data_IF_404964194928
#
_entry.id   IF_404964194928
#
_cell.length_a   1.000
_cell.length_b   1.000
_cell.length_c   1.000
_cell.angle_alpha   90.00
_cell.angle_beta   90.00
_cell.angle_gamma   90.00
#
_symmetry.space_group_name_H-M   'P 1'
#
loop_
_entity.id
_entity.type
_entity.pdbx_description
1 polymer ?
#
# COMPACT_ATOMS: atom_id res chain seq x y z
N UNK A 1 13.22 -11.15 50.48
CA UNK A 1 11.68 -11.04 50.85
C UNK A 1 10.91 -10.37 51.62
N UNK A 2 10.21 -9.78 51.73
CA UNK A 2 9.67 -8.30 52.38
C UNK A 2 9.72 -7.03 51.92
N UNK A 3 8.91 -6.87 50.88
CA UNK A 3 8.86 -5.00 50.55
C UNK A 3 7.61 -5.01 49.23
N UNK A 4 6.89 -5.82 49.15
CA UNK A 4 5.81 -5.60 48.06
C UNK A 4 4.07 -5.62 48.81
N UNK A 5 3.91 -5.69 50.07
CA UNK A 5 2.77 -5.83 50.60
C UNK A 5 2.26 -4.74 51.54
N UNK A 6 2.53 -3.00 51.08
CA UNK A 6 2.06 -2.51 52.16
C UNK A 6 1.44 -1.08 51.13
N UNK A 7 0.88 -1.64 50.19
CA UNK A 7 0.09 -0.50 49.88
C UNK A 7 -1.62 -0.80 49.33
N UNK A 8 -2.18 -0.92 49.99
CA UNK A 8 -3.41 -1.70 49.87
C UNK A 8 -4.24 -0.85 51.10
N UNK A 9 -4.94 0.18 50.94
CA UNK A 9 -5.68 0.54 51.59
C UNK A 9 -5.73 2.42 51.23
N UNK A 10 -6.86 3.35 50.54
CA UNK A 10 -6.97 4.12 50.10
C UNK A 10 -7.79 4.11 49.23
N UNK A 11 -9.37 3.92 48.80
CA UNK A 11 -9.81 4.00 47.85
C UNK A 11 -11.36 3.79 47.87
N UNK A 12 -12.05 4.07 49.32
CA UNK A 12 -13.94 3.37 49.74
C UNK A 12 -13.97 5.14 49.62
N UNK A 13 -14.44 5.84 48.22
CA UNK A 13 -15.71 6.36 48.26
C UNK A 13 -16.18 6.34 47.00
N UNK A 14 -17.17 5.43 47.08
CA UNK A 14 -18.24 5.33 45.54
C UNK A 14 -18.32 6.80 44.94
N UNK A 15 -18.01 7.20 43.55
CA UNK A 15 -18.64 8.22 42.92
C UNK A 15 -19.97 7.49 42.48
N UNK A 16 -20.94 8.38 43.03
CA UNK A 16 -22.61 8.39 42.24
C UNK A 16 -22.59 8.33 40.89
N UNK A 17 -22.75 7.09 40.43
CA UNK A 17 -23.55 7.47 38.96
C UNK A 17 -24.55 8.20 38.84
N UNK A 18 -23.74 9.07 38.05
CA UNK A 18 -24.51 10.60 37.36
C UNK A 18 -25.08 9.40 35.99
N UNK A 19 -26.55 8.91 35.83
CA UNK A 19 -27.24 8.49 34.66
C UNK A 19 -26.85 9.73 33.45
N UNK A 20 -25.55 9.63 32.39
CA UNK A 20 -25.95 10.47 31.61
C UNK A 20 -26.87 10.09 30.56
N UNK A 21 -27.87 10.85 30.46
CA UNK A 21 -28.95 10.74 29.11
C UNK A 21 -27.79 10.31 28.60
N UNK A 22 -27.96 9.09 27.61
CA UNK A 22 -27.43 9.05 26.16
C UNK A 22 -28.26 9.78 24.99
N UNK A 23 -28.13 10.93 24.65
CA UNK A 23 -28.80 11.70 23.74
C UNK A 23 -28.28 10.60 22.97
N UNK A 24 -29.43 9.67 22.36
CA UNK A 24 -29.94 9.23 20.75
C UNK A 24 -29.81 10.18 19.59
N UNK A 25 -28.74 10.01 19.16
CA UNK A 25 -28.50 11.24 17.93
C UNK A 25 -28.93 10.46 16.80
N UNK A 26 -30.04 10.98 16.57
CA UNK A 26 -31.07 10.41 15.50
C UNK A 26 -30.44 10.16 14.26
N UNK A 27 -29.88 9.04 13.82
CA UNK A 27 -29.33 8.46 12.42
C UNK A 27 -29.98 9.38 11.55
N UNK A 28 -29.19 9.58 10.90
CA UNK A 28 -29.12 9.82 9.39
C UNK A 28 -29.80 9.59 8.44
N UNK A 29 -31.64 9.71 8.47
CA UNK A 29 -32.38 9.35 7.53
C UNK A 29 -31.48 8.67 6.25
N UNK A 30 -31.06 7.21 5.77
CA UNK A 30 -30.64 7.15 4.76
C UNK A 30 -31.61 6.28 4.01
N UNK A 31 -32.04 6.53 3.08
CA UNK A 31 -32.54 5.54 1.89
C UNK A 31 -32.37 4.61 1.71
N UNK A 32 -32.93 3.53 2.60
CA UNK A 32 -32.78 2.58 2.97
C UNK A 32 -33.20 1.51 1.87
N UNK A 33 -32.49 1.44 1.03
CA UNK A 33 -33.40 0.30 -0.39
C UNK A 33 -33.66 -0.88 0.53
N UNK A 34 -34.67 -1.60 0.42
CA UNK A 34 -35.35 -2.75 1.47
C UNK A 34 -34.72 -3.99 0.70
N UNK A 35 -33.43 -4.46 1.20
CA UNK A 35 -32.78 -5.17 0.51
C UNK A 35 -33.08 -6.75 1.15
N UNK A 36 -33.09 -7.48 -0.07
CA UNK A 36 -33.86 -8.94 1.05
C UNK A 36 -33.01 -9.69 1.59
N UNK A 37 -33.32 -10.34 2.46
CA UNK A 37 -32.39 -11.48 3.60
C UNK A 37 -31.30 -11.79 2.88
N UNK A 38 -31.48 -12.85 1.67
CA UNK A 38 -30.80 -13.41 1.01
C UNK A 38 -29.57 -12.49 0.54
N UNK A 39 -29.83 -11.20 -0.21
CA UNK A 39 -28.95 -10.03 -0.29
C UNK A 39 -28.26 -9.47 0.58
N UNK A 40 -28.58 -9.47 1.93
CA UNK A 40 -28.13 -8.68 3.57
C UNK A 40 -26.95 -9.64 3.57
N UNK A 41 -27.03 -11.13 3.51
CA UNK A 41 -26.33 -12.02 3.60
C UNK A 41 -25.20 -12.13 2.45
N UNK A 42 -25.50 -11.91 1.60
CA UNK A 42 -24.52 -11.95 0.51
C UNK A 42 -23.05 -10.54 0.82
N UNK A 43 -24.14 -9.72 1.00
CA UNK A 43 -23.14 -8.36 1.02
C UNK A 43 -22.44 -8.64 2.45
N UNK A 44 -23.16 -9.07 3.31
CA UNK A 44 -22.49 -9.15 5.14
C UNK A 44 -21.46 -9.82 4.71
N UNK A 45 -21.17 -11.04 3.64
CA UNK A 45 -20.42 -12.45 3.46
C UNK A 45 -19.14 -11.90 2.82
N UNK A 46 -19.43 -10.81 1.97
CA UNK A 46 -18.24 -9.76 1.06
C UNK A 46 -17.78 -9.12 2.27
N UNK A 47 -18.33 -8.40 2.72
CA UNK A 47 -17.92 -6.94 3.68
C UNK A 47 -16.98 -7.96 4.75
N UNK A 48 -17.40 -8.94 5.57
CA UNK A 48 -16.22 -9.86 6.09
C UNK A 48 -15.15 -10.09 5.61
N UNK A 49 -14.85 -10.70 4.05
CA UNK A 49 -13.61 -10.85 3.21
C UNK A 49 -12.51 -9.54 3.18
N UNK A 50 -13.74 -8.32 2.75
CA UNK A 50 -13.02 -7.05 2.12
C UNK A 50 -12.54 -6.02 3.24
N UNK A 51 -13.55 -6.41 4.41
CA UNK A 51 -13.20 -5.06 5.14
C UNK A 51 -12.63 -5.55 6.71
N UNK A 52 -13.39 -6.57 7.17
CA UNK A 52 -12.58 -7.50 8.44
C UNK A 52 -11.41 -8.41 7.58
N UNK A 53 -11.12 -8.20 6.97
CA UNK A 53 -10.11 -9.44 6.21
C UNK A 53 -10.06 -10.44 6.59
N UNK A 54 -11.64 -11.19 6.94
CA UNK A 54 -11.70 -12.27 7.01
C UNK A 54 -11.64 -13.35 6.55
N UNK A 55 -11.17 -14.78 6.91
CA UNK A 55 -10.84 -15.61 5.72
C UNK A 55 -12.09 -16.23 4.81
N UNK A 56 -12.17 -16.43 3.68
CA UNK A 56 -13.24 -17.28 3.13
C UNK A 56 -13.80 -17.98 4.28
N UNK A 57 -13.49 -19.37 4.28
CA UNK A 57 -13.49 -20.57 4.89
C UNK A 57 -14.11 -19.45 6.60
N UNK A 58 -13.34 -19.06 6.75
CA UNK A 58 -13.74 -18.19 8.28
C UNK A 58 -15.41 -17.80 8.11
N UNK A 59 -15.93 -17.70 7.16
CA UNK A 59 -17.10 -16.31 7.17
C UNK A 59 -18.10 -17.14 7.61
N UNK A 60 -18.28 -18.88 6.86
CA UNK A 60 -19.60 -19.70 7.04
C UNK A 60 -19.74 -19.90 8.59
N UNK A 61 -18.44 -20.26 9.32
CA UNK A 61 -18.36 -20.44 10.44
C UNK A 61 -18.45 -19.14 11.66
N UNK A 62 -18.03 -17.78 11.20
CA UNK A 62 -18.93 -16.79 11.81
C UNK A 62 -20.40 -16.89 11.49
N UNK A 63 -20.85 -16.77 10.55
CA UNK A 63 -22.29 -16.50 10.19
C UNK A 63 -23.29 -17.94 11.30
N UNK A 64 -22.10 -19.02 10.77
CA UNK A 64 -23.05 -19.95 12.49
C UNK A 64 -22.77 -19.81 13.25
N UNK A 65 -22.29 -19.20 13.79
CA UNK A 65 -21.83 -18.60 15.28
C UNK A 65 -23.05 -17.59 15.25
N UNK A 66 -22.95 -16.65 14.89
CA UNK A 66 -23.90 -15.64 15.15
C UNK A 66 -24.86 -15.96 15.03
N UNK A 67 -25.38 -17.62 14.18
CA UNK A 67 -27.01 -17.63 13.92
C UNK A 67 -27.53 -18.76 15.40
N UNK A 68 -26.33 -19.32 15.62
CA UNK A 68 -26.68 -20.27 17.22
C UNK A 68 -26.35 -19.46 18.43
N UNK A 69 -25.79 -18.11 18.63
CA UNK A 69 -25.43 -17.71 19.79
C UNK A 69 -26.07 -15.98 20.08
N UNK A 70 -26.93 -15.61 19.00
CA UNK A 70 -27.57 -14.74 18.92
C UNK A 70 -28.65 -14.65 18.23
N UNK A 71 -29.87 -13.64 18.19
CA UNK A 71 -31.46 -14.08 17.66
C UNK A 71 -31.17 -13.08 15.84
N UNK A 72 -29.90 -13.59 15.62
CA UNK A 72 -29.73 -13.33 13.99
C UNK A 72 -29.87 -14.41 13.14
N UNK A 73 -31.52 -14.72 12.90
CA UNK A 73 -32.10 -15.72 12.61
C UNK A 73 -32.17 -15.52 11.10
N UNK A 74 -30.97 -16.45 10.54
CA UNK A 74 -29.97 -16.49 9.51
C UNK A 74 -31.02 -17.07 8.83
N UNK A 75 -31.63 -17.13 7.23
CA UNK A 75 -32.37 -18.65 6.86
C UNK A 75 -31.37 -19.51 6.16
N UNK A 76 -30.30 -19.09 6.16
CA UNK A 76 -29.21 -19.87 5.39
C UNK A 76 -27.82 -19.60 5.60
N UNK A 77 -26.98 -20.32 5.57
CA UNK A 77 -25.39 -20.17 5.74
C UNK A 77 -24.74 -20.14 4.48
N UNK A 78 -24.08 -19.47 3.86
CA UNK A 78 -23.29 -19.71 2.36
C UNK A 78 -21.70 -20.27 2.55
N UNK A 79 -21.70 -21.59 1.78
CA UNK A 79 -20.46 -22.21 1.10
C UNK A 79 -19.22 -21.17 0.60
N UNK A 80 -18.58 -21.34 1.16
CA UNK A 80 -16.93 -20.44 1.45
C UNK A 80 -16.83 -20.34 -0.11
N UNK A 81 -17.13 -21.05 -1.13
CA UNK A 81 -16.86 -21.10 -2.38
C UNK A 81 -17.88 -20.38 -3.04
N UNK A 82 -18.93 -19.88 -2.73
CA UNK A 82 -19.78 -18.55 -3.51
C UNK A 82 -19.68 -17.79 -2.46
N UNK A 83 -19.21 -17.54 -1.16
CA UNK A 83 -18.29 -16.23 -0.70
C UNK A 83 -17.04 -15.56 -1.96
N UNK A 84 -16.37 -16.32 -1.98
CA UNK A 84 -15.11 -16.60 -3.27
C UNK A 84 -15.84 -15.68 -4.29
N UNK A 85 -16.93 -16.34 -5.17
CA UNK A 85 -17.67 -16.18 -6.22
C UNK A 85 -18.50 -14.80 -6.63
N UNK A 86 -18.89 -13.98 -5.22
CA UNK A 86 -19.46 -12.61 -4.93
C UNK A 86 -18.29 -12.24 -4.81
N UNK A 87 -17.17 -12.57 -4.07
CA UNK A 87 -16.33 -11.06 -3.85
C UNK A 87 -15.79 -10.88 -5.47
N UNK A 88 -15.34 -11.95 -6.17
CA UNK A 88 -15.28 -11.86 -7.30
C UNK A 88 -16.29 -11.35 -8.77
N UNK A 89 -17.53 -11.61 -8.34
CA UNK A 89 -18.61 -10.58 -9.17
C UNK A 89 -18.15 -9.28 -8.81
N UNK A 90 -18.14 -8.77 -7.48
CA UNK A 90 -18.40 -7.63 -7.03
C UNK A 90 -17.11 -6.68 -7.61
N UNK A 91 -15.93 -7.67 -7.53
CA UNK A 91 -14.25 -6.68 -8.29
C UNK A 91 -15.20 -6.31 -9.66
N UNK A 92 -15.36 -7.43 -10.87
CA UNK A 92 -16.38 -7.40 -11.97
C UNK A 92 -16.78 -6.21 -12.64
N UNK A 93 -18.21 -6.26 -11.35
CA UNK A 93 -18.94 -5.51 -11.69
C UNK A 93 -18.68 -3.90 -11.42
N UNK A 94 -17.61 -4.10 -10.36
CA UNK A 94 -17.13 -2.69 -9.96
C UNK A 94 -15.86 -1.96 -11.00
N UNK A 95 -15.95 -2.90 -11.71
CA UNK A 95 -14.87 -2.90 -13.04
C UNK A 95 -15.41 -2.41 -14.34
N UNK A 96 -16.25 -2.84 -14.78
CA UNK A 96 -17.69 -2.67 -15.59
C UNK A 96 -17.98 -1.08 -15.37
N UNK A 97 -18.48 -0.67 -13.84
CA UNK A 97 -19.09 0.47 -13.98
C UNK A 97 -18.53 1.59 -14.57
N UNK A 98 -19.15 2.37 -15.03
CA UNK A 98 -19.37 3.59 -16.58
C UNK A 98 -19.33 4.92 -15.20
N UNK A 99 -17.89 5.75 -15.58
CA UNK A 99 -18.04 6.82 -15.20
C UNK A 99 -18.22 7.61 -15.77
N UNK A 100 -19.11 8.93 -15.38
CA UNK A 100 -19.29 10.41 -15.97
C UNK A 100 -17.72 10.94 -16.09
N UNK A 101 -18.13 11.33 -17.69
CA UNK A 101 -16.96 11.97 -18.08
C UNK A 101 -16.17 13.04 -18.16
N UNK A 102 -17.24 14.12 -17.64
CA UNK A 102 -17.67 15.45 -17.39
C UNK A 102 -16.33 15.57 -15.53
N UNK A 103 -16.66 14.65 -15.17
CA UNK A 103 -15.65 14.83 -13.66
C UNK A 103 -14.24 14.73 -14.37
N UNK A 104 -13.47 16.05 -13.75
CA UNK A 104 -12.23 15.74 -13.90
C UNK A 104 -11.54 14.89 -13.03
N UNK A 105 -10.27 14.10 -12.80
CA UNK A 105 -10.42 12.93 -12.23
C UNK A 105 -8.53 13.10 -12.43
N UNK A 106 -7.29 12.05 -12.01
CA UNK A 106 -6.21 12.29 -11.49
C UNK A 106 -6.08 10.33 -11.83
N UNK A 107 -5.16 9.98 -12.85
CA UNK A 107 -5.00 8.72 -12.92
C UNK A 107 -3.79 8.10 -11.93
N UNK A 108 -3.53 6.85 -10.83
CA UNK A 108 -2.63 6.23 -10.62
C UNK A 108 -2.40 4.86 -11.18
N UNK A 109 -1.31 4.77 -11.72
CA UNK A 109 -0.44 3.70 -12.11
C UNK A 109 0.29 3.24 -11.98
N UNK A 110 0.18 1.60 -11.69
CA UNK A 110 1.49 0.84 -11.36
C UNK A 110 1.42 -0.30 -11.79
N UNK A 111 2.13 -0.90 -12.08
CA UNK A 111 2.59 -2.38 -12.13
C UNK A 111 2.82 -2.98 -10.88
N UNK A 112 2.35 -3.65 -10.14
CA UNK A 112 2.97 -5.00 -9.34
C UNK A 112 1.86 -5.99 -9.20
N UNK A 113 2.08 -7.52 -9.14
CA UNK A 113 2.19 -8.07 -7.88
C UNK A 113 3.20 -9.57 -8.42
N UNK A 114 4.37 -9.74 -8.55
CA UNK A 114 4.88 -10.68 -8.64
C UNK A 114 4.16 -11.92 -7.73
N UNK A 115 3.19 -11.87 -8.62
CA UNK A 115 2.11 -13.79 -8.29
C UNK A 115 2.26 -14.75 -9.02
N UNK A 116 3.64 -15.56 -9.13
CA UNK A 116 3.78 -16.29 -9.97
C UNK A 116 4.73 -15.73 -11.10
N UNK A 117 4.56 -16.03 -12.35
CA UNK A 117 5.35 -15.12 -13.22
C UNK A 117 4.45 -13.99 -13.87
N UNK A 118 3.48 -13.96 -13.33
CA UNK A 118 2.21 -12.73 -14.01
C UNK A 118 2.45 -11.20 -13.70
N UNK A 119 2.43 -10.75 -13.93
CA UNK A 119 2.48 -9.04 -13.67
C UNK A 119 0.49 -8.60 -13.69
N UNK A 120 0.00 -7.27 -12.88
CA UNK A 120 -0.91 -6.59 -12.95
C UNK A 120 -0.76 -5.52 -13.57
N UNK A 121 -0.94 -4.76 -14.61
CA UNK A 121 -1.06 -3.75 -14.50
C UNK A 121 -2.67 -2.99 -13.55
N UNK A 122 -2.45 -2.08 -12.93
CA UNK A 122 -3.86 -1.19 -12.17
C UNK A 122 -3.74 -0.09 -12.29
N UNK A 123 -5.02 0.33 -12.81
CA UNK A 123 -5.25 2.23 -12.70
C UNK A 123 -6.30 2.69 -12.08
N UNK A 124 -5.72 3.23 -11.30
CA UNK A 124 -6.98 3.69 -10.29
C UNK A 124 -7.58 5.45 -10.86
N UNK A 125 -8.53 5.56 -10.39
CA UNK A 125 -9.30 7.16 -10.60
C UNK A 125 -9.38 7.87 -10.00
N UNK A 126 -9.04 8.80 -9.45
CA UNK A 126 -9.15 9.64 -8.06
C UNK A 126 -9.84 10.92 -8.45
N UNK A 127 -10.88 11.14 -8.21
CA UNK A 127 -11.53 12.64 -8.70
C UNK A 127 -11.04 13.54 -8.09
N UNK A 128 -10.88 14.57 -9.03
CA UNK A 128 -10.01 15.91 -8.07
C UNK A 128 -10.80 16.87 -7.41
N UNK A 129 -12.14 16.35 -7.29
CA UNK A 129 -12.67 17.21 -5.67
C UNK A 129 -12.26 16.56 -4.11
N UNK A 130 -12.41 15.31 -4.76
CA UNK A 130 -11.72 14.60 -3.60
C UNK A 130 -10.47 14.80 -2.95
N UNK A 131 -9.44 15.05 -4.12
CA UNK A 131 -7.92 15.98 -3.79
C UNK A 131 -8.14 17.24 -2.95
N UNK A 132 -9.22 17.97 -3.72
CA UNK A 132 -9.47 19.52 -2.68
C UNK A 132 -9.70 19.43 -1.26
N UNK A 133 -10.75 18.14 -1.06
CA UNK A 133 -11.11 18.10 -0.17
C UNK A 133 -10.15 17.31 1.22
N UNK A 134 -9.38 16.68 0.56
CA UNK A 134 -8.05 15.52 1.48
C UNK A 134 -6.82 16.45 1.28
N UNK A 135 -6.27 16.95 0.16
CA UNK A 135 -4.92 17.11 -0.07
C UNK A 135 -4.78 15.94 -1.07
N UNK A 136 -3.37 15.53 0.24
CA UNK A 136 -2.73 14.47 -0.69
C UNK A 136 -3.29 13.21 0.34
N UNK A 137 -3.46 13.34 1.02
CA UNK A 137 -4.10 12.08 2.17
C UNK A 137 -5.22 11.38 1.71
N UNK A 138 -4.68 10.56 0.31
CA UNK A 138 -6.17 9.51 -0.21
C UNK A 138 -5.83 8.37 0.69
N UNK A 139 -7.29 7.81 0.44
CA UNK A 139 -7.48 6.59 1.32
C UNK A 139 -8.07 5.83 0.04
N UNK A 140 -7.96 3.92 -0.09
CA UNK A 140 -8.54 3.21 -1.11
C UNK A 140 -9.95 3.41 -0.91
N UNK A 141 -11.07 4.08 -0.22
CA UNK A 141 -11.83 4.00 -0.62
C UNK A 141 -12.83 5.59 -1.59
N UNK A 142 -11.22 6.73 -1.57
CA UNK A 142 -11.78 7.96 -2.18
C UNK A 142 -11.11 7.20 -3.90
N UNK A 143 -10.68 5.89 -3.67
CA UNK A 143 -10.46 5.33 -5.28
C UNK A 143 -11.23 4.52 -6.11
N UNK A 144 -11.21 4.83 -6.96
CA UNK A 144 -11.81 3.62 -7.95
C UNK A 144 -11.02 2.69 -8.96
N UNK A 145 -10.94 1.87 -8.79
CA UNK A 145 -10.26 0.73 -9.79
C UNK A 145 -10.92 0.94 -11.31
N UNK A 146 -10.51 1.18 -12.18
CA UNK A 146 -11.06 1.73 -13.48
C UNK A 146 -10.17 0.69 -14.55
N UNK A 147 -9.20 0.27 -14.17
CA UNK A 147 -8.71 -0.70 -15.32
C UNK A 147 -7.48 -1.52 -14.06
N UNK A 148 -7.62 -2.98 -15.25
CA UNK A 148 -7.06 -4.33 -14.39
C UNK A 148 -6.23 -4.99 -15.31
N UNK A 149 -5.77 -5.14 -16.10
CA UNK A 149 -4.92 -6.29 -16.86
C UNK A 149 -3.95 -6.68 -16.63
N UNK A 150 -3.68 -8.22 -16.47
CA UNK A 150 -2.95 -9.39 -16.52
C UNK A 150 -1.88 -9.40 -17.39
N UNK A 151 -0.79 -9.51 -17.76
CA UNK A 151 0.15 -10.09 -18.40
C UNK A 151 1.29 -10.57 -18.28
N UNK A 152 2.60 -11.32 -19.19
CA UNK A 152 3.45 -12.24 -18.57
C UNK A 152 4.54 -11.50 -18.81
N UNK A 153 4.66 -10.71 -19.71
CA UNK A 153 5.79 -9.73 -20.45
C UNK A 153 5.13 -8.23 -20.31
N UNK A 154 6.10 -7.22 -19.65
CA UNK A 154 5.71 -5.90 -19.54
C UNK A 154 6.87 -4.94 -20.69
N UNK A 155 6.02 -4.51 -21.54
CA UNK A 155 6.81 -4.12 -22.38
C UNK A 155 6.44 -2.16 -22.63
N UNK A 156 6.82 -1.39 -22.90
CA UNK A 156 6.05 0.08 -22.86
C UNK A 156 5.42 -0.04 -23.85
N UNK A 157 4.73 -0.34 -25.40
CA UNK A 157 3.90 -0.82 -26.28
C UNK A 157 2.40 -1.41 -25.39
N UNK A 158 2.34 -2.74 -25.20
CA UNK A 158 1.67 -3.23 -24.47
C UNK A 158 1.08 -2.47 -22.93
N UNK A 159 1.99 -1.37 -22.82
CA UNK A 159 1.42 -0.02 -22.00
C UNK A 159 0.40 0.56 -22.17
N UNK A 160 1.26 1.25 -23.19
CA UNK A 160 0.51 2.31 -23.92
C UNK A 160 -0.62 1.29 -24.91
N UNK A 161 -0.96 0.23 -25.15
CA UNK A 161 -2.62 -0.47 -25.61
C UNK A 161 -3.26 -0.26 -24.54
N UNK A 162 -2.67 -0.99 -23.36
CA UNK A 162 -3.79 -1.31 -22.30
C UNK A 162 -4.14 0.21 -21.81
N UNK A 163 -3.42 1.49 -21.58
CA UNK A 163 -4.03 2.51 -21.14
C UNK A 163 -4.48 2.93 -22.52
N UNK A 164 -4.64 2.82 -23.67
CA UNK A 164 -5.77 3.37 -24.92
C UNK A 164 -7.40 2.80 -24.62
N UNK A 165 -6.57 1.61 -24.54
CA UNK A 165 -7.82 0.92 -23.95
C UNK A 165 -8.76 1.12 -22.83
N UNK A 166 -8.14 1.12 -21.64
CA UNK A 166 -8.53 1.77 -20.23
C UNK A 166 -8.92 3.08 -20.35
N UNK A 167 -8.67 3.72 -21.09
CA UNK A 167 -9.08 5.21 -21.40
C UNK A 167 -10.05 5.91 -22.01
N UNK A 168 -10.25 4.84 -23.35
CA UNK A 168 -11.09 5.07 -24.30
C UNK A 168 -12.80 4.61 -23.58
N UNK A 169 -12.54 4.17 -22.68
CA UNK A 169 -14.11 3.48 -21.57
C UNK A 169 -14.36 5.08 -20.84
N UNK A 170 -13.17 5.44 -20.09
CA UNK A 170 -13.08 6.72 -18.69
C UNK A 170 -12.84 7.70 -19.21
N UNK A 171 -12.72 7.66 -20.41
CA UNK A 171 -12.11 9.11 -20.94
C UNK A 171 -10.43 9.78 -20.23
N UNK A 172 -9.92 10.57 -20.86
CA UNK A 172 -8.72 10.88 -20.76
C UNK A 172 -8.36 11.33 -18.73
N UNK A 173 -7.72 10.94 -18.36
CA UNK A 173 -7.58 12.07 -17.11
C UNK A 173 -6.73 13.39 -17.08
N UNK A 174 -6.91 14.08 -16.15
CA UNK A 174 -6.22 15.39 -16.21
C UNK A 174 -4.78 15.01 -16.15
N UNK A 175 -4.22 14.25 -14.85
CA UNK A 175 -2.89 13.86 -14.65
C UNK A 175 -2.52 12.47 -14.87
N UNK A 176 -1.79 12.13 -14.61
CA UNK A 176 -1.26 10.78 -14.17
C UNK A 176 0.02 10.82 -13.13
N UNK A 177 -0.07 10.09 -12.31
CA UNK A 177 1.16 9.54 -11.05
C UNK A 177 1.39 7.96 -11.35
N UNK A 178 2.26 8.21 -11.41
CA UNK A 178 3.43 6.37 -11.78
C UNK A 178 4.31 6.35 -10.84
N UNK A 179 4.61 5.40 -10.83
CA UNK A 179 6.32 4.92 -10.34
C UNK A 179 7.26 5.23 -11.22
N UNK A 180 8.40 5.09 -10.79
CA UNK A 180 9.51 5.47 -11.09
C UNK A 180 10.11 4.55 -12.45
N UNK A 181 9.61 3.36 -12.42
CA UNK A 181 9.60 2.32 -13.72
C UNK A 181 9.92 2.72 -15.21
N UNK A 182 10.79 2.62 -15.40
CA UNK A 182 11.27 2.76 -17.04
C UNK A 182 10.20 2.50 -18.15
N UNK A 183 9.84 1.02 -18.01
CA UNK A 183 8.64 0.41 -19.21
C UNK A 183 7.30 1.26 -19.03
N UNK A 184 7.32 1.59 -17.69
CA UNK A 184 5.91 2.25 -17.76
C UNK A 184 6.26 3.58 -17.36
N UNK A 185 6.95 4.06 -17.19
CA UNK A 185 7.40 5.69 -17.36
C UNK A 185 7.43 5.79 -19.40
N UNK A 186 7.79 5.06 -20.24
CA UNK A 186 7.70 4.97 -21.49
C UNK A 186 6.63 4.84 -22.16
N UNK A 187 5.86 4.12 -21.63
CA UNK A 187 4.43 3.35 -22.10
C UNK A 187 3.74 5.06 -21.44
N UNK A 188 3.52 5.33 -20.72
CA UNK A 188 2.56 6.19 -20.14
C UNK A 188 3.30 7.50 -21.04
N UNK A 189 4.24 7.75 -21.11
CA UNK A 189 4.72 9.05 -22.08
C UNK A 189 4.39 8.84 -23.58
N UNK A 190 4.49 7.78 -24.20
CA UNK A 190 3.97 6.89 -25.82
C UNK A 190 2.43 7.55 -25.45
N UNK A 191 1.87 6.83 -24.51
CA UNK A 191 -0.29 7.18 -24.58
C UNK A 191 -0.09 8.85 -24.75
N UNK A 192 0.33 9.48 -23.75
CA UNK A 192 0.34 10.65 -23.34
C UNK A 192 0.50 11.49 -24.56
N UNK A 193 1.56 11.44 -25.35
CA UNK A 193 2.02 12.12 -26.43
C UNK A 193 0.64 11.90 -27.85
N UNK A 194 0.15 10.80 -28.07
CA UNK A 194 -0.80 10.79 -28.80
C UNK A 194 -2.21 11.57 -28.37
N UNK A 195 -2.54 12.09 -27.10
CA UNK A 195 -3.66 12.94 -26.69
C UNK A 195 -3.99 14.44 -28.00
N UNK A 196 -4.57 14.82 -27.72
CA UNK A 196 -4.48 16.40 -28.96
C UNK A 196 -3.82 17.26 -28.15
N UNK A 197 -3.94 17.01 -26.25
CA UNK A 197 -3.59 17.49 -25.17
C UNK A 197 -2.20 16.87 -24.42
N UNK A 198 -1.50 16.94 -24.75
CA UNK A 198 -0.36 15.84 -23.70
C UNK A 198 -1.09 15.92 -22.45
N UNK A 199 -1.06 14.77 -21.64
CA UNK A 199 -1.50 14.52 -20.05
C UNK A 199 -0.29 15.07 -19.38
N UNK A 200 -0.42 15.62 -18.51
CA UNK A 200 0.84 15.77 -17.20
C UNK A 200 1.05 14.31 -16.61
N UNK A 201 2.14 14.24 -16.60
CA UNK A 201 3.19 12.38 -15.93
C UNK A 201 3.84 13.32 -14.89
N UNK A 202 3.64 12.85 -13.42
CA UNK A 202 3.88 13.01 -12.59
C UNK A 202 4.29 12.16 -11.75
N UNK A 203 5.59 11.59 -11.40
CA UNK A 203 6.71 10.53 -11.18
C UNK A 203 6.71 10.67 -9.22
N UNK A 204 6.46 9.43 -8.98
CA UNK A 204 5.96 9.20 -7.99
C UNK A 204 7.36 9.83 -6.76
N UNK A 205 7.25 10.69 -5.60
CA UNK A 205 8.25 11.30 -4.56
C UNK A 205 8.71 10.11 -3.83
N UNK A 206 8.35 8.97 -3.39
CA UNK A 206 8.85 7.92 -2.64
C UNK A 206 9.86 7.33 -3.42
N UNK A 207 9.62 6.75 -4.80
CA UNK A 207 10.14 6.31 -5.68
C UNK A 207 11.56 6.81 -6.13
N UNK A 208 11.11 8.45 -6.56
CA UNK A 208 12.41 9.63 -6.73
C UNK A 208 12.84 9.61 -5.61
N UNK A 209 12.35 10.00 -4.84
CA UNK A 209 13.53 9.62 -3.23
C UNK A 209 14.29 8.59 -2.63
N UNK A 210 13.92 7.57 -2.80
CA UNK A 210 13.94 6.38 -2.57
C UNK A 210 15.22 5.85 -3.63
N UNK A 211 15.08 5.95 -4.62
CA UNK A 211 16.21 6.17 -5.87
C UNK A 211 17.71 7.06 -5.90
N UNK A 212 16.85 8.21 -4.87
CA UNK A 212 18.15 9.33 -4.73
C UNK A 212 19.43 8.86 -3.61
N UNK A 213 18.50 8.15 -2.59
CA UNK A 213 19.30 8.04 -1.14
C UNK A 213 20.17 6.71 -1.96
N UNK A 214 19.47 5.43 -2.79
CA UNK A 214 20.02 4.80 -3.26
C UNK A 214 21.59 4.75 -4.45
N UNK A 215 21.04 5.61 -5.05
CA UNK A 215 22.36 6.51 -6.06
C UNK A 215 23.64 6.64 -4.46
N UNK A 216 23.31 7.75 -3.61
CA UNK A 216 23.90 8.33 -2.38
C UNK A 216 24.66 7.63 -2.18
N UNK A 217 24.43 6.63 -1.47
CA UNK A 217 24.81 5.76 -0.38
C UNK A 217 24.82 4.36 -0.80
N UNK A 218 24.20 3.27 -1.74
CA UNK A 218 23.88 2.00 -1.36
C UNK A 218 25.90 1.70 -1.80
N UNK A 219 26.29 1.97 -2.35
CA UNK A 219 27.56 1.72 -3.16
C UNK A 219 28.84 2.02 -2.17
N UNK A 220 28.22 2.98 -1.47
CA UNK A 220 29.75 3.37 -0.47
C UNK A 220 30.22 2.24 0.55
N UNK A 221 31.14 2.40 0.89
CA UNK A 221 31.76 0.88 1.61
C UNK A 221 31.58 1.72 3.13
N UNK A 222 31.42 2.65 3.85
CA UNK A 222 30.74 3.01 5.23
C UNK A 222 29.58 2.21 5.38
N UNK A 223 27.96 2.81 3.93
CA UNK A 223 27.31 2.29 4.07
C UNK A 223 27.18 0.66 4.51
N UNK A 224 27.86 0.07 3.22
CA UNK A 224 27.89 -1.90 3.19
C UNK A 224 28.41 -1.86 5.06
N UNK A 225 29.42 -1.18 5.18
CA UNK A 225 30.33 -1.48 6.64
C UNK A 225 28.94 -1.46 8.02
N UNK A 226 28.16 -0.06 7.64
CA UNK A 226 27.01 0.03 8.52
C UNK A 226 25.87 -1.15 8.88
N UNK A 227 25.45 -1.48 7.44
CA UNK A 227 24.38 -2.15 7.18
C UNK A 227 25.14 -3.48 7.31
N UNK A 228 25.98 -4.25 7.60
CA UNK A 228 26.26 -5.29 7.88
C UNK A 228 26.60 -5.49 9.71
N UNK A 229 27.13 -4.43 9.87
CA UNK A 229 27.07 -4.25 11.40
C UNK A 229 25.52 -4.33 12.33
N UNK A 230 24.68 -3.45 11.80
CA UNK A 230 22.70 -3.32 11.98
C UNK A 230 22.70 -5.08 12.21
N UNK A 231 23.03 -5.48 10.76
CA UNK A 231 22.52 -6.84 10.37
C UNK A 231 23.09 -7.92 11.43
N UNK A 232 24.40 -7.80 11.80
CA UNK A 232 24.99 -8.80 12.88
C UNK A 232 24.41 -8.23 14.22
N UNK A 233 24.52 -7.27 14.74
CA UNK A 233 23.71 -6.93 15.84
C UNK A 233 22.28 -7.25 15.97
N UNK A 234 21.16 -6.97 15.22
CA UNK A 234 19.76 -7.45 14.81
C UNK A 234 19.95 -9.02 15.14
N UNK A 235 20.89 -10.11 14.88
CA UNK A 235 21.23 -11.59 15.21
C UNK A 235 21.42 -11.64 16.68
N UNK A 236 22.44 -10.91 17.45
CA UNK A 236 23.04 -10.84 18.35
C UNK A 236 21.84 -10.35 19.41
N UNK A 237 21.19 -8.99 19.24
CA UNK A 237 20.38 -8.89 19.93
C UNK A 237 18.81 -9.65 20.39
N UNK A 238 18.71 -10.89 19.30
CA UNK A 238 17.32 -11.17 19.11
C UNK A 238 17.28 -12.13 20.56
N UNK A 239 16.64 -12.29 21.00
CA UNK A 239 15.99 -13.18 22.50
C UNK A 239 17.21 -12.97 24.09
N UNK A 240 17.61 -11.70 23.78
CA UNK A 240 18.31 -11.04 24.85
C UNK A 240 17.47 -10.10 25.67
N UNK A 241 18.11 -9.69 26.83
CA UNK A 241 17.40 -8.76 27.51
C UNK A 241 17.47 -7.01 26.67
N UNK A 242 18.46 -6.96 25.64
CA UNK A 242 18.62 -5.92 24.80
C UNK A 242 17.85 -5.77 23.48
N UNK A 243 16.61 -6.80 23.56
CA UNK A 243 15.96 -7.10 21.86
C UNK A 243 15.10 -5.94 21.60
N UNK A 244 14.58 -4.90 22.93
CA UNK A 244 14.46 -3.40 22.53
C UNK A 244 15.22 -2.80 21.67
N UNK A 245 16.95 -3.09 21.66
CA UNK A 245 17.54 -1.99 21.19
C UNK A 245 17.25 -3.09 19.69
N UNK A 246 16.81 -3.31 19.20
CA UNK A 246 17.22 -4.65 17.71
C UNK A 246 16.69 -3.02 16.79
N UNK A 247 18.12 -3.27 15.77
CA UNK A 247 17.89 -2.31 14.72
C UNK A 247 16.63 -2.38 13.73
N UNK A 248 16.07 -0.94 13.17
CA UNK A 248 14.77 -2.02 12.04
C UNK A 248 15.41 -2.55 11.24
N UNK A 249 14.25 -3.72 10.81
CA UNK A 249 14.70 -5.07 9.65
C UNK A 249 14.64 -3.96 8.26
N UNK A 250 15.74 -4.11 7.62
CA UNK A 250 16.04 -3.91 6.22
C UNK A 250 15.38 -4.80 5.70
N UNK A 251 14.23 -4.05 4.90
CA UNK A 251 13.74 -4.75 3.53
C UNK A 251 14.73 -5.37 2.42
N UNK A 252 14.16 -5.99 1.95
CA UNK A 252 14.65 -6.94 0.53
C UNK A 252 14.23 -5.90 -0.77
N UNK A 253 13.10 -5.74 -0.69
CA UNK A 253 12.79 -4.72 -1.50
C UNK A 253 11.90 -3.27 -1.14
N UNK A 254 12.26 -2.46 -1.88
CA UNK A 254 12.18 -1.23 -1.60
C UNK A 254 12.73 -0.98 -0.45
N UNK A 255 14.03 -1.20 -0.42
CA UNK A 255 14.93 -0.94 1.01
C UNK A 255 15.08 0.41 1.39
N UNK A 256 15.21 1.43 0.33
CA UNK A 256 15.56 2.74 0.92
C UNK A 256 13.82 3.63 1.13
N UNK A 257 12.61 2.81 1.07
CA UNK A 257 12.03 3.74 0.97
C UNK A 257 11.19 4.08 2.40
N UNK A 258 11.59 3.34 3.53
CA UNK A 258 11.81 3.54 4.73
C UNK A 258 12.86 3.72 6.22
N UNK A 259 13.75 4.22 5.39
CA UNK A 259 15.25 3.60 5.53
C UNK A 259 15.58 4.78 6.39
N UNK A 260 14.84 5.99 6.96
CA UNK A 260 14.88 6.83 8.09
C UNK A 260 14.62 6.47 9.82
N UNK A 261 13.73 5.01 9.47
CA UNK A 261 14.23 4.78 10.67
C UNK A 261 15.33 4.01 11.34
N UNK A 262 16.17 3.68 10.33
CA UNK A 262 17.90 2.90 10.74
C UNK A 262 18.54 4.34 11.00
N UNK A 263 19.03 5.78 10.07
CA UNK A 263 18.80 6.82 10.27
C UNK A 263 19.27 6.70 11.57
N UNK A 264 18.05 7.19 12.22
CA UNK A 264 17.25 7.84 13.77
C UNK A 264 17.57 6.73 14.48
N UNK A 265 17.67 5.19 14.29
CA UNK A 265 18.05 4.27 15.17
C UNK A 265 19.65 4.57 15.65
N UNK A 266 20.41 4.67 13.88
CA UNK A 266 21.97 4.89 14.20
C UNK A 266 22.15 6.13 14.96
N UNK A 267 21.77 7.34 15.20
CA UNK A 267 21.90 8.62 16.00
C UNK A 267 21.59 8.42 17.33
N UNK A 268 20.56 7.55 18.05
CA UNK A 268 20.20 6.93 19.02
C UNK A 268 21.22 6.38 19.73
N UNK A 269 22.12 5.09 18.91
CA UNK A 269 22.91 4.43 19.14
C UNK A 269 23.89 5.00 19.20
N UNK A 270 24.39 6.01 18.78
CA UNK A 270 25.90 7.11 18.62
C UNK A 270 25.45 7.77 20.63
N UNK A 271 24.50 7.93 20.77
CA UNK A 271 24.24 8.65 22.28
C UNK A 271 24.53 7.74 23.08
N UNK A 272 23.97 6.53 23.09
CA UNK A 272 24.24 5.49 23.78
C UNK A 272 25.66 5.05 24.08
N UNK A 273 26.46 5.58 23.02
CA UNK A 273 27.89 4.72 22.91
C UNK A 273 28.54 5.70 23.45
N UNK A 274 28.42 7.22 23.18
CA UNK A 274 29.09 8.60 24.06
C UNK A 274 29.53 8.88 25.16
N UNK A 275 28.91 7.87 26.14
CA UNK A 275 29.19 7.77 27.55
C UNK A 275 30.54 6.99 27.96
N UNK A 276 31.51 8.49 28.27
CA UNK A 276 33.06 8.71 28.19
C UNK A 276 33.12 7.42 29.40
N UNK A 277 33.99 7.03 29.49
CA UNK A 277 35.27 6.02 30.05
C UNK A 277 34.85 4.41 29.78
N UNK A 278 36.08 3.70 30.57
CA UNK A 278 35.64 2.12 30.48
C UNK A 278 34.29 1.42 30.53
N UNK A 279 33.36 0.55 29.71
CA UNK A 279 32.39 -0.05 30.52
C UNK A 279 32.69 -1.31 31.92
N UNK A 280 32.21 -1.15 32.82
CA UNK A 280 32.24 -2.10 33.72
C UNK A 280 32.31 -3.38 33.00
N UNK A 281 33.28 -4.11 33.14
CA UNK A 281 33.22 -5.99 32.67
C UNK A 281 31.48 -6.57 32.86
N UNK A 282 31.00 -7.04 31.95
CA UNK A 282 29.42 -7.57 31.64
C UNK A 282 28.07 -6.32 31.92
N UNK A 283 28.36 -5.13 32.16
CA UNK A 283 27.46 -4.44 31.93
C UNK A 283 26.84 -4.35 30.51
N UNK A 284 25.56 -3.51 30.56
CA UNK A 284 25.05 -3.26 29.10
C UNK A 284 25.71 -2.50 28.83
N UNK A 285 26.34 -1.44 28.44
CA UNK A 285 27.25 -0.97 28.02
C UNK A 285 28.52 -1.59 27.28
N UNK A 286 29.01 -2.78 28.06
CA UNK A 286 29.83 -3.36 27.32
C UNK A 286 29.51 -4.44 26.67
N UNK A 287 28.90 -4.80 27.24
CA UNK A 287 27.86 -6.09 26.29
C UNK A 287 27.65 -5.29 24.70
N UNK A 288 26.80 -4.47 24.72
CA UNK A 288 26.40 -3.67 24.00
C UNK A 288 27.50 -3.40 22.67
N UNK A 289 28.86 -2.72 23.67
CA UNK A 289 30.12 -2.68 22.75
C UNK A 289 30.64 -3.85 21.93
N UNK A 290 30.54 -4.79 22.47
CA UNK A 290 30.83 -6.16 22.15
C UNK A 290 29.95 -6.73 21.07
N UNK A 291 28.51 -6.24 21.08
CA UNK A 291 28.04 -6.36 20.12
C UNK A 291 28.28 -5.37 18.48
N UNK A 292 28.42 -4.32 18.71
CA UNK A 292 28.51 -3.02 18.03
C UNK A 292 30.20 -2.59 18.39
N UNK A 293 31.12 -3.24 17.80
CA UNK A 293 32.38 -2.49 17.77
C UNK A 293 32.52 -1.73 16.80
N UNK A 294 33.36 -0.76 17.33
CA UNK A 294 33.87 0.46 16.63
C UNK A 294 32.77 1.24 16.29
N UNK A 295 31.27 1.18 16.88
CA UNK A 295 30.18 2.04 16.16
C UNK A 295 30.89 3.39 16.60
N UNK A 296 31.08 4.16 17.42
CA UNK A 296 31.16 5.47 17.35
C UNK A 296 32.57 6.02 16.28
N UNK A 297 33.29 5.17 15.50
CA UNK A 297 34.07 5.19 13.90
C UNK A 297 33.21 5.67 13.45
N UNK A 298 31.67 5.05 13.26
CA UNK A 298 30.85 5.36 12.14
C UNK A 298 30.12 7.02 11.94
N UNK A 299 30.36 7.59 13.15
CA UNK A 299 29.81 8.37 13.25
C UNK A 299 29.26 9.66 12.06
N UNK A 300 30.88 9.67 11.65
CA UNK A 300 31.05 10.81 10.28
C UNK A 300 30.15 10.38 9.48
N UNK A 301 29.54 8.61 9.16
CA UNK A 301 28.93 8.52 8.38
C UNK A 301 27.27 8.44 8.92
N UNK A 302 26.95 8.12 9.91
CA UNK A 302 25.61 7.88 10.82
C UNK A 302 24.98 9.29 10.76
N UNK A 303 25.54 10.22 11.08
CA UNK A 303 25.11 11.79 11.20
C UNK A 303 24.81 12.35 9.83
N UNK A 304 25.11 12.55 8.85
CA UNK A 304 25.14 13.03 7.54
C UNK A 304 23.72 12.00 6.96
N UNK A 305 24.05 10.54 7.16
CA UNK A 305 22.82 10.02 6.87
C UNK A 305 21.53 9.71 7.55
N UNK A 306 21.73 9.98 8.83
CA UNK A 306 20.53 10.20 9.28
C UNK A 306 20.12 11.24 9.45
N UNK A 307 20.42 12.27 9.43
CA UNK A 307 20.09 13.85 8.89
C UNK A 307 19.21 13.70 6.99
N UNK A 308 20.02 12.98 6.24
CA UNK A 308 19.77 13.40 5.08
C UNK A 308 18.39 12.68 5.20
N UNK A 309 18.61 11.33 5.57
CA UNK A 309 16.95 10.49 5.42
C UNK A 309 15.93 10.70 6.10
N UNK A 310 16.29 11.81 7.14
CA UNK A 310 15.23 12.64 8.17
C UNK A 310 14.50 13.55 7.30
N UNK A 311 15.46 14.36 7.10
CA UNK A 311 14.71 15.34 6.08
C UNK A 311 14.03 14.80 4.71
N UNK A 312 14.10 13.66 4.43
CA UNK A 312 13.21 12.99 3.11
C UNK A 312 12.09 12.74 3.40
N UNK A 313 12.42 12.13 4.71
CA UNK A 313 10.99 11.70 5.18
C UNK A 313 10.00 12.77 5.50
N UNK A 314 10.30 13.96 6.13
CA UNK A 314 9.80 15.10 6.36
C UNK A 314 9.61 15.63 5.08
N UNK A 315 10.31 15.56 4.02
CA UNK A 315 9.45 16.37 2.87
C UNK A 315 8.08 15.62 2.26
N UNK A 316 8.87 14.33 2.67
CA UNK A 316 7.68 12.93 1.75
C UNK A 316 6.07 13.19 2.69
N UNK A 317 6.54 13.11 4.05
CA UNK A 317 5.32 13.34 5.10
C UNK A 317 4.34 14.73 4.37
N UNK A 318 5.13 15.49 4.00
CA UNK A 318 4.26 17.09 3.98
C UNK A 318 3.54 16.52 2.23
N UNK A 319 4.81 16.58 1.69
CA UNK A 319 3.73 15.95 0.74
C UNK A 319 2.94 15.13 0.38
N UNK A 320 3.00 13.80 0.83
CA UNK A 320 2.19 13.28 0.60
C UNK A 320 0.47 13.46 1.52
N UNK A 321 0.80 14.54 2.58
CA UNK A 321 -0.37 14.25 3.46
C UNK A 321 -1.11 15.74 2.42
N UNK A 322 -0.02 16.90 2.07
CA UNK A 322 -0.75 17.92 1.67
C UNK A 322 -0.89 18.42 -0.02
N UNK A 323 -0.22 16.98 -0.31
CA UNK A 323 0.34 17.69 -2.00
C UNK A 323 0.89 18.49 -2.14
N UNK A 324 1.49 18.77 -3.63
CA UNK A 324 2.15 19.84 -3.79
C UNK A 324 1.50 21.15 -4.85
N UNK A 325 1.77 22.28 -3.70
CA UNK A 325 1.35 23.40 -4.58
C UNK A 325 2.59 24.64 -4.08
N UNK A 326 2.31 25.53 -3.93
CA UNK A 326 3.42 26.79 -4.03
C UNK A 326 4.14 26.87 -2.35
N UNK A 327 2.92 26.49 -1.41
CA UNK A 327 3.50 26.62 -0.08
C UNK A 327 4.08 25.48 0.49
N UNK A 328 3.81 24.37 0.22
CA UNK A 328 4.32 22.96 0.46
C UNK A 328 6.01 23.05 -0.61
N UNK A 329 5.84 23.63 -1.63
CA UNK A 329 7.14 23.45 -2.53
C UNK A 329 8.19 24.60 -1.84
N UNK A 330 8.11 25.59 -1.25
CA UNK A 330 8.69 26.88 -0.40
C UNK A 330 9.41 25.66 0.41
N UNK A 331 8.19 24.88 1.06
CA UNK A 331 8.87 24.19 2.61
C UNK A 331 9.23 23.36 2.81
N UNK A 332 8.96 22.54 1.62
CA UNK A 332 10.07 21.18 1.14
C UNK A 332 11.40 21.57 0.31
N UNK A 333 11.33 23.05 -0.41
CA UNK A 333 12.92 23.79 -0.62
C UNK A 333 13.65 24.03 0.12
N UNK A 334 13.02 24.91 1.24
CA UNK A 334 13.65 25.13 2.48
C UNK A 334 14.49 24.09 3.43
N UNK A 335 13.67 22.97 3.59
CA UNK A 335 14.81 21.64 4.17
C UNK A 335 15.58 21.32 3.43
N UNK A 336 15.39 21.78 2.41
CA UNK A 336 16.47 20.84 1.20
C UNK A 336 17.32 21.57 1.55
N UNK A 337 17.70 22.71 1.77
CA UNK A 337 18.80 23.55 1.35
C UNK A 337 19.81 23.14 3.21
N UNK A 338 19.13 22.55 3.99
CA UNK A 338 20.01 21.77 4.88
C UNK A 338 20.89 20.37 4.94
N UNK A 339 20.66 20.13 3.62
CA UNK A 339 21.45 19.22 3.10
C UNK A 339 22.62 19.74 2.60
N UNK A 340 24.00 18.65 2.79
CA UNK A 340 24.99 19.22 2.12
C UNK A 340 24.83 19.68 0.59
N UNK A 341 25.89 20.93 0.86
CA UNK A 341 25.91 21.16 -0.72
C UNK A 341 26.02 20.38 -2.29
N UNK A 342 26.99 19.33 -1.86
CA UNK A 342 27.36 17.95 -3.06
C UNK A 342 26.23 16.82 -2.41
N UNK A 343 25.05 16.89 -2.28
CA UNK A 343 24.03 16.22 -1.55
C UNK A 343 23.58 15.53 -2.85
N UNK A 344 23.91 14.40 -3.72
CA UNK A 344 22.66 13.66 -4.56
C UNK A 344 21.30 13.88 -4.19
N UNK A 345 21.07 13.54 -3.04
CA UNK A 345 19.75 13.83 -2.81
C UNK A 345 18.82 15.43 -3.07
N UNK A 346 19.91 16.11 -2.22
CA UNK A 346 19.50 17.00 -2.65
C UNK A 346 19.28 17.80 -4.03
N UNK A 347 20.16 17.53 -4.89
CA UNK A 347 20.29 18.05 -6.21
C UNK A 347 19.01 17.74 -6.86
N UNK A 348 18.84 15.59 -6.50
CA UNK A 348 17.70 15.35 -7.33
C UNK A 348 15.66 15.71 -6.46
N UNK A 349 15.98 16.07 -5.39
CA UNK A 349 15.18 16.65 -4.49
C UNK A 349 14.75 17.73 -5.18
N UNK A 350 15.55 19.20 -5.07
CA UNK A 350 15.25 19.95 -5.45
C UNK A 350 14.64 20.29 -7.30
N UNK A 351 15.53 19.61 -8.02
CA UNK A 351 15.32 18.89 -9.69
C UNK A 351 13.69 18.47 -9.60
N UNK A 352 13.38 17.41 -8.96
CA UNK A 352 12.14 17.09 -8.41
C UNK A 352 10.94 18.12 -8.20
N UNK A 353 11.30 18.87 -7.10
CA UNK A 353 10.09 19.96 -6.45
C UNK A 353 10.13 21.00 -8.17
N UNK A 354 11.22 21.42 -8.61
CA UNK A 354 11.12 22.36 -9.57
C UNK A 354 10.09 21.62 -10.96
N UNK A 355 10.63 20.52 -11.60
CA UNK A 355 9.77 19.70 -12.43
C UNK A 355 8.00 19.82 -12.13
N UNK A 356 7.91 19.61 -11.22
CA UNK A 356 6.44 18.81 -10.43
C UNK A 356 5.49 20.22 -10.03
N UNK A 357 6.13 21.36 -9.55
CA UNK A 357 5.57 22.69 -9.29
C UNK A 357 5.21 23.34 -10.87
N UNK A 358 5.68 22.90 -12.23
CA UNK A 358 5.46 23.50 -13.46
C UNK A 358 4.25 22.89 -13.89
N UNK A 359 4.13 21.78 -13.47
CA UNK A 359 2.96 21.17 -13.72
C UNK A 359 2.19 21.09 -12.90
N UNK A 360 2.16 21.37 -12.02
CA UNK A 360 1.38 21.85 -10.89
C UNK A 360 0.40 23.26 -11.74
N UNK A 361 1.17 24.34 -11.46
CA UNK A 361 0.99 25.53 -12.38
C UNK A 361 -0.20 25.18 -13.55
N UNK A 362 -0.13 24.22 -14.11
CA UNK A 362 -0.56 24.09 -15.63
C UNK A 362 -2.48 23.61 -14.83
N UNK A 363 -2.49 22.97 -13.85
CA UNK A 363 -3.34 21.96 -13.71
C UNK A 363 -4.02 22.87 -12.74
N UNK A 364 -3.62 24.16 -12.09
CA UNK A 364 -4.65 25.19 -11.84
C UNK A 364 -5.08 25.22 -10.19
N UNK A 365 -4.70 25.54 -9.24
CA UNK A 365 -5.16 25.24 -7.90
C UNK A 365 -5.17 23.89 -7.06
N UNK A 366 -5.35 23.02 -7.63
CA UNK A 366 -5.45 21.53 -7.30
C UNK A 366 -3.91 21.62 -6.36
N UNK A 367 -3.53 21.22 -5.42
CA UNK A 367 -2.63 20.15 -4.90
C UNK A 367 -2.48 19.21 -5.35
N UNK A 368 -1.27 19.41 -6.47
CA UNK A 368 -0.43 17.94 -6.94
C UNK A 368 -0.55 16.51 -6.48
N UNK A 369 -1.14 15.58 -6.28
CA UNK A 369 -1.12 14.54 -5.88
C UNK A 369 0.24 13.87 -6.47
N UNK A 370 1.48 13.57 -5.61
CA UNK A 370 2.55 13.22 -5.99
C UNK A 370 3.08 12.02 -5.39
N UNK A 371 2.09 11.04 -4.88
CA UNK A 371 2.08 9.37 -4.73
C UNK A 371 1.55 8.30 -5.02
N UNK A 372 2.09 7.24 -5.66
CA UNK A 372 1.28 6.19 -5.49
C UNK A 372 1.31 5.29 -4.49
N UNK A 373 1.83 5.42 -3.40
CA UNK A 373 1.77 4.84 -2.01
C UNK A 373 0.26 3.93 -1.87
N UNK A 374 -1.03 4.57 -2.66
CA UNK A 374 -2.45 4.20 -2.34
C UNK A 374 -2.47 2.62 -2.99
N UNK A 375 -1.37 2.39 -3.85
CA UNK A 375 -1.32 1.52 -4.92
C UNK A 375 -0.49 0.00 -4.40
N UNK A 376 0.41 0.69 -3.74
CA UNK A 376 1.13 -0.36 -2.79
C UNK A 376 0.21 -0.88 -1.61
N UNK A 377 -0.42 -0.38 -1.19
CA UNK A 377 -1.60 -0.61 0.03
C UNK A 377 -2.55 -0.99 -0.58
N UNK A 378 -3.06 -1.08 -1.99
CA UNK A 378 -4.27 -2.15 -2.55
C UNK A 378 -3.54 -3.02 -2.39
N UNK A 379 -2.22 -3.64 -2.96
CA UNK A 379 -1.34 -4.90 -3.63
C UNK A 379 -0.91 -5.04 -2.04
N UNK A 380 -1.02 -4.80 -1.11
CA UNK A 380 -0.77 -5.33 0.28
C UNK A 380 -1.92 -6.28 0.82
N UNK A 381 -3.02 -5.50 0.66
CA UNK A 381 -4.58 -5.73 1.36
C UNK A 381 -4.47 -6.70 0.20
N UNK A 382 -4.69 -7.19 -1.03
CA UNK A 382 -4.45 -8.24 -1.64
C UNK A 382 -3.76 -9.07 -1.56
N UNK A 383 -2.62 -9.21 -1.07
CA UNK A 383 -1.63 -10.27 -0.93
C UNK A 383 -1.90 -11.22 0.31
N UNK A 384 -2.64 -9.98 1.43
CA UNK A 384 -2.96 -10.67 2.37
C UNK A 384 -3.60 -11.52 2.67
N UNK A 385 -5.03 -11.11 1.38
CA UNK A 385 -5.88 -12.23 1.21
C UNK A 385 -5.91 -13.79 0.74
N UNK A 386 -4.99 -13.51 -0.30
CA UNK A 386 -4.81 -14.47 -1.48
C UNK A 386 -3.62 -15.18 -1.08
N UNK A 387 -2.25 -14.69 -0.79
CA UNK A 387 -1.09 -15.45 -0.16
C UNK A 387 -1.50 -16.46 1.13
N UNK A 388 -2.25 -16.72 1.95
CA UNK A 388 -3.33 -17.64 2.25
C UNK A 388 -3.28 -19.00 1.93
N UNK A 389 -2.83 -19.23 0.57
CA UNK A 389 -2.65 -20.48 -0.41
C UNK A 389 -1.62 -20.82 -0.49
N UNK A 390 -0.23 -21.72 -0.33
CA UNK A 390 0.44 -21.69 -0.73
C UNK A 390 0.51 -22.17 -2.25
N UNK A 391 -0.32 -22.25 -2.98
CA UNK A 391 -0.14 -22.12 -4.44
C UNK A 391 -0.65 -20.83 -5.08
N UNK A 392 -0.52 -19.97 -4.65
CA UNK A 392 -1.41 -18.61 -5.17
C UNK A 392 0.00 -18.25 -6.17
N UNK A 393 -1.27 -18.17 -7.44
CA UNK A 393 -1.16 -17.65 -8.91
C UNK A 393 -1.99 -16.27 -8.99
N UNK A 394 -1.67 -15.47 -10.51
CA UNK A 394 -2.77 -15.01 -10.65
C UNK A 394 -3.66 -15.69 -11.68
N UNK A 395 -4.26 -15.78 -10.96
CA UNK A 395 -6.02 -16.06 -11.64
C UNK A 395 -7.14 -15.04 -11.33
N UNK A 396 -8.50 -15.74 -11.83
CA UNK A 396 -9.45 -14.63 -11.78
C UNK A 396 -9.48 -13.65 -10.19
N UNK A 397 -8.60 -14.04 -9.01
CA UNK A 397 -8.63 -13.80 -7.77
C UNK A 397 -7.86 -12.07 -8.33
N UNK A 398 -7.57 -11.71 -9.26
CA UNK A 398 -7.12 -10.25 -9.06
C UNK A 398 -8.49 -9.64 -9.73
N UNK A 399 -9.54 -10.10 -10.15
CA UNK A 399 -10.95 -8.94 -9.47
C UNK A 399 -10.88 -8.74 -7.99
N UNK A 400 -10.36 -9.65 -7.10
CA UNK A 400 -10.09 -8.32 -5.93
C UNK A 400 -10.00 -7.19 -5.75
N UNK A 401 -9.27 -6.66 -6.47
CA UNK A 401 -8.31 -4.99 -6.76
C UNK A 401 -9.62 -4.67 -6.78
N UNK A 402 -10.38 -4.09 -7.77
CA UNK A 402 -11.47 -3.52 -8.07
C UNK A 402 -12.35 -3.38 -6.64
N UNK A 403 -12.88 -4.48 -6.01
CA UNK A 403 -13.30 -4.82 -5.05
C UNK A 403 -12.65 -4.62 -3.31
N UNK A 404 -11.80 -3.88 -3.51
CA UNK A 404 -10.51 -3.23 -2.23
C UNK A 404 -10.77 -1.93 -2.31
N UNK A 405 -11.21 -1.57 -3.48
CA UNK A 405 -11.12 0.67 -3.76
C UNK A 405 -12.70 0.59 -3.58
N UNK A 406 -12.80 2.26 -3.24
CA UNK A 406 -14.03 2.69 -3.03
C UNK A 406 -14.71 2.70 -2.54
N UNK A 407 -15.67 3.35 -1.74
CA UNK A 407 -16.73 3.17 -0.78
C UNK A 407 -17.63 1.76 -0.79
N UNK A 408 -17.47 1.12 0.62
CA UNK A 408 -17.89 -0.36 0.51
C UNK A 408 -19.32 0.38 1.47
N UNK A 409 -20.32 0.67 0.71
CA UNK A 409 -21.47 0.71 0.69
C UNK A 409 -22.29 -0.43 0.68
N UNK A 410 -23.27 -1.55 1.50
CA UNK A 410 -24.12 -2.36 1.28
C UNK A 410 -24.73 -2.39 -0.52
N UNK A 411 -25.36 -0.73 -0.26
CA UNK A 411 -26.23 -0.33 -1.73
C UNK A 411 -24.97 -0.97 -3.05
N UNK A 412 -23.68 -0.57 -2.67
CA UNK A 412 -22.62 -0.56 -4.00
C UNK A 412 -22.68 -1.70 -4.16
N UNK A 413 -22.42 -2.79 -3.04
CA UNK A 413 -21.80 -3.96 -3.90
C UNK A 413 -22.87 -4.81 -3.87
N UNK A 414 -24.04 -4.49 -3.62
CA UNK A 414 -25.55 -4.94 -3.84
C UNK A 414 -25.51 -5.13 -5.33
N UNK A 415 -25.48 -3.69 -5.91
CA UNK A 415 -25.07 -3.09 -7.37
C UNK A 415 -24.42 -3.86 -8.41
N UNK A 416 -23.05 -3.93 -7.35
CA UNK A 416 -21.99 -4.94 -8.41
C UNK A 416 -22.25 -6.12 -8.42
N UNK A 417 -22.75 -6.56 -7.75
CA UNK A 417 -23.58 -7.94 -7.50
C UNK A 417 -24.33 -8.48 -8.50
N UNK A 418 -25.38 -7.79 -9.29
CA UNK A 418 -26.22 -7.57 -9.93
C UNK A 418 -25.56 -7.58 -11.65
N UNK A 419 -24.80 -6.52 -11.70
CA UNK A 419 -23.62 -6.44 -13.06
C UNK A 419 -23.22 -7.20 -13.36
N UNK A 420 -22.89 -8.29 -12.27
CA UNK A 420 -21.80 -9.48 -12.91
C UNK A 420 -22.38 -10.64 -12.92
N UNK A 421 -22.78 -11.67 -13.51
CA UNK A 421 -23.16 -13.00 -13.38
C UNK A 421 -21.85 -14.37 -12.85
N UNK A 422 -21.67 -15.46 -12.58
CA UNK A 422 -21.01 -16.33 -12.89
C UNK A 422 -19.99 -16.79 -14.28
N UNK A 423 -21.26 -16.46 -15.35
CA UNK A 423 -20.80 -16.77 -16.74
C UNK A 423 -19.96 -15.98 -16.79
N UNK A 424 -20.26 -14.33 -16.80
CA UNK A 424 -19.45 -13.54 -16.68
C UNK A 424 -17.52 -13.24 -16.12
N UNK A 425 -17.69 -13.80 -14.57
CA UNK A 425 -16.77 -14.14 -14.11
C UNK A 425 -15.61 -15.49 -15.10
N UNK A 426 -16.15 -16.83 -15.59
CA UNK A 426 -15.66 -17.39 -16.46
C UNK A 426 -14.79 -16.69 -17.74
N UNK A 427 -15.77 -15.81 -18.48
CA UNK A 427 -15.68 -14.76 -19.95
C UNK A 427 -14.19 -14.51 -19.52
N UNK A 428 -14.51 -13.48 -18.44
CA UNK A 428 -13.40 -12.72 -18.45
C UNK A 428 -12.38 -13.43 -17.91
N UNK A 429 -12.15 -14.23 -17.03
CA UNK A 429 -11.06 -15.27 -17.18
C UNK A 429 -10.39 -15.65 -18.18
N UNK A 430 -11.37 -16.21 -19.18
CA UNK A 430 -10.55 -17.04 -20.53
C UNK A 430 -9.89 -15.57 -21.55
N UNK A 431 -10.63 -14.34 -21.47
CA UNK A 431 -9.96 -13.29 -21.83
C UNK A 431 -8.93 -12.50 -21.43
N UNK A 432 -8.52 -12.64 -20.25
CA UNK A 432 -7.58 -11.67 -19.45
C UNK A 432 -6.79 -12.41 -18.83
N UNK A 433 -6.87 -14.00 -18.72
CA UNK A 433 -6.22 -14.83 -17.66
C UNK A 433 -6.20 -16.47 -18.58
N UNK A 434 -5.40 -16.45 -19.97
CA UNK A 434 -5.17 -17.30 -20.67
C UNK A 434 -4.64 -18.96 -19.90
N UNK A 435 -3.65 -18.57 -19.07
CA UNK A 435 -3.01 -19.69 -18.85
C UNK A 435 -2.54 -19.87 -17.28
N UNK A 436 -3.52 -20.10 -16.33
CA UNK A 436 -2.72 -20.57 -15.14
C UNK A 436 -1.80 -21.30 -14.96
N UNK A 437 -0.64 -21.58 -13.29
CA UNK A 437 -0.13 -22.59 -13.58
C UNK A 437 -0.84 -23.71 -13.17
N UNK A 438 -1.96 -24.08 -13.00
CA UNK A 438 -2.38 -24.79 -12.64
C UNK A 438 -2.85 -25.76 -14.24
N UNK A 439 -3.22 -24.53 -15.06
CA UNK A 439 -3.51 -25.27 -16.53
C UNK A 439 -2.31 -25.69 -16.88
N UNK A 440 -1.18 -24.62 -16.83
CA UNK A 440 0.19 -25.17 -17.87
C UNK A 440 0.77 -26.47 -17.13
N UNK A 441 0.75 -26.27 -15.83
CA UNK A 441 0.70 -27.99 -15.07
C UNK A 441 0.15 -29.50 -15.77
N UNK A 442 -1.11 -29.01 -15.80
CA UNK A 442 -2.00 -30.24 -16.45
C UNK A 442 -1.57 -30.29 -17.67
N UNK A 443 -1.38 -29.24 -18.81
CA UNK A 443 -1.27 -29.81 -20.19
C UNK A 443 0.64 -30.18 -20.17
N UNK A 444 1.04 -29.96 -19.39
CA UNK A 444 2.45 -30.87 -19.75
C UNK A 444 1.99 -32.42 -19.13
N UNK A 445 1.43 -32.53 -18.17
CA UNK A 445 1.39 -34.17 -17.72
C UNK A 445 0.97 -34.33 -18.58
N UNK A 446 -0.43 -34.23 -19.53
CA UNK A 446 -1.08 -34.37 -20.22
C UNK A 446 -0.47 -34.92 -21.85
N UNK A 447 0.60 -34.19 -21.90
CA UNK A 447 1.47 -34.28 -23.15
C UNK A 447 2.28 -35.60 -22.90
N UNK A 448 2.74 -35.32 -21.77
CA UNK A 448 3.90 -36.38 -20.91
C UNK A 448 3.29 -37.90 -21.41
N UNK A 449 2.05 -37.92 -21.22
CA UNK A 449 1.49 -39.33 -21.02
C UNK A 449 1.09 -39.55 -22.74
N UNK A 450 0.66 -38.68 -23.57
CA UNK A 450 0.25 -39.00 -24.83
C UNK A 450 2.20 -39.29 -25.57
N UNK A 451 3.11 -39.36 -24.93
CA UNK A 451 4.23 -39.37 -25.37
C UNK A 451 4.52 -41.18 -25.09
N UNK A 452 4.55 -41.35 -24.08
CA UNK A 452 4.46 -42.48 -23.10
C UNK A 452 3.83 -43.97 -23.86
N UNK A 453 2.25 -43.24 -24.37
CA UNK A 453 1.66 -44.16 -25.12
C UNK A 453 1.47 -44.63 -26.82
N UNK A 454 2.84 -44.03 -27.07
CA UNK A 454 3.73 -44.28 -28.88
C UNK A 454 4.47 -44.74 -28.36
#
# INVERSE_FOLDING_TARGET
>A
MNGWLRKKKLFSSEPSVATRDIVVSEKPTSNVIDITQAQKIRVLSVLLVLEAVVSYRSVPRILELFNLKTPLELPWIPHFTSVINWSLRVGLGLLRQVYPTCEPWIAIIDYSIDIGTKKALVVLRVKTQTLLQRGGAIQLQDCECIGVKVCETVNHETVCKDLEEIFAISGAPSAIVKDCDYTLAKGVRHWSAKQEKPVPVIDDIGHSMANALKVQFEKTPAYKAFTALVSHGAKCLRQTEFAFLIPPKLRTKGRFQSISKLGKWGEKMLDVFAVKGCAKKGSALDKLRTVFPHFLQMKGFIEPFALTTTIVAEVMEILKNKGLNKATYRQCYELSKTLPRNSKVKNRLQAWLKKHLKIQAELTELPLLVSSDIIESLFGNYKHIIERSPQADMNRSVLLIPALCGGRKGAIIDRALNEASQVDLERWENENIPYTIRKKRQKFFENASQKQGK
#
